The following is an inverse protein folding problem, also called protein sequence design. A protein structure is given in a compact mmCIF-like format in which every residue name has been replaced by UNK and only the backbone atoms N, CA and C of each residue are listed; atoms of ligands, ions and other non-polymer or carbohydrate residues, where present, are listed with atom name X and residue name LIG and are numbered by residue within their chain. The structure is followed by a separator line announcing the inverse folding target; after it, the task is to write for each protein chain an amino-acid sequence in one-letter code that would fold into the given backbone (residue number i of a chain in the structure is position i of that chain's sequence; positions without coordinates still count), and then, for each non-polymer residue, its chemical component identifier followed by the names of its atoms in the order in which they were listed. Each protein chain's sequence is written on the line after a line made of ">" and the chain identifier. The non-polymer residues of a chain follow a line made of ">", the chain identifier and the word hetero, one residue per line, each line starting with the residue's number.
data_IF_537135161033
#
_entry.id   IF_537135161033
#
_cell.length_a   1.000
_cell.length_b   1.000
_cell.length_c   1.000
_cell.angle_alpha   90.00
_cell.angle_beta   90.00
_cell.angle_gamma   90.00
#
_symmetry.space_group_name_H-M   'P 1'
#
loop_
_entity.id
_entity.type
_entity.pdbx_description
1 polymer ?
#
# COMPACT_ATOMS: atom_id res chain seq x y z
N UNK A 1 -8.26 16.03 15.94
CA UNK A 1 -7.10 15.62 16.72
C UNK A 1 -6.26 14.88 15.64
N UNK A 2 -5.29 15.31 14.67
CA UNK A 2 -4.70 14.68 13.81
C UNK A 2 -3.16 15.01 13.46
N UNK A 3 -2.42 15.54 14.31
CA UNK A 3 -0.96 16.12 14.65
C UNK A 3 -0.11 15.09 15.59
N UNK A 4 -0.52 13.78 16.08
CA UNK A 4 0.41 12.73 16.59
C UNK A 4 0.76 12.10 15.34
N UNK A 5 0.11 11.86 14.18
CA UNK A 5 0.71 11.17 13.11
C UNK A 5 1.99 11.23 12.22
N UNK A 6 2.77 12.12 12.82
CA UNK A 6 3.97 12.64 12.01
C UNK A 6 5.81 12.58 13.23
N UNK A 7 5.45 12.55 14.30
CA UNK A 7 6.55 12.55 15.24
C UNK A 7 6.67 10.74 15.48
N UNK A 8 5.81 10.03 15.55
CA UNK A 8 5.87 8.68 15.90
C UNK A 8 6.78 7.88 14.81
N UNK A 9 6.23 8.45 13.25
CA UNK A 9 7.74 7.71 12.75
C UNK A 9 8.66 8.21 12.55
N UNK A 10 9.35 9.20 12.69
CA UNK A 10 10.40 10.33 12.98
C UNK A 10 11.18 9.75 14.07
N UNK A 11 10.51 9.64 15.22
CA UNK A 11 11.53 9.13 16.67
C UNK A 11 11.92 7.78 16.90
N UNK A 12 11.23 6.59 16.32
CA UNK A 12 11.73 5.77 16.12
C UNK A 12 13.05 5.05 15.06
N UNK A 13 13.59 5.60 14.78
CA UNK A 13 15.02 5.71 14.14
C UNK A 13 16.04 6.48 13.76
N UNK A 14 15.92 7.25 15.13
CA UNK A 14 16.94 7.41 16.26
C UNK A 14 17.84 7.42 17.59
N UNK A 15 17.30 5.74 17.83
CA UNK A 15 17.46 5.27 18.97
C UNK A 15 18.46 4.00 19.04
N UNK A 16 18.81 3.37 17.50
CA UNK A 16 19.55 2.19 17.03
C UNK A 16 20.95 3.00 16.82
N UNK A 17 22.10 3.33 17.49
CA UNK A 17 23.48 3.56 17.61
C UNK A 17 24.32 4.12 18.91
N UNK A 18 24.75 3.13 19.43
CA UNK A 18 25.24 3.48 20.74
C UNK A 18 25.29 2.35 21.65
N UNK A 19 25.03 1.37 22.01
CA UNK A 19 26.97 1.15 22.66
C UNK A 19 27.47 -0.23 22.39
N UNK A 20 28.50 -0.63 22.35
CA UNK A 20 29.60 -1.87 22.16
C UNK A 20 29.81 -2.18 23.58
N UNK A 21 30.24 -3.46 24.02
CA UNK A 21 31.29 -4.29 24.66
C UNK A 21 31.38 -3.41 26.47
N UNK A 22 30.89 -4.41 27.19
CA UNK A 22 32.02 -5.07 28.02
C UNK A 22 32.12 -6.67 28.43
N UNK A 23 33.20 -7.13 28.99
CA UNK A 23 33.81 -8.19 28.81
C UNK A 23 33.73 -8.80 30.58
N UNK A 24 33.67 -9.92 30.90
CA UNK A 24 33.77 -10.31 32.34
C UNK A 24 33.98 -11.87 32.42
N UNK A 25 35.00 -12.28 32.05
CA UNK A 25 35.15 -13.87 32.61
C UNK A 25 35.26 -14.54 34.03
N UNK A 26 34.63 -15.54 34.42
CA UNK A 26 35.60 -17.13 35.19
C UNK A 26 34.24 -17.61 35.64
N UNK A 27 34.56 -19.06 34.95
CA UNK A 27 35.19 -20.27 35.58
C UNK A 27 34.23 -20.80 36.48
N UNK A 28 33.41 -22.31 36.51
CA UNK A 28 34.25 -23.41 35.81
C UNK A 28 33.41 -24.39 36.31
N UNK A 29 33.18 -25.90 35.52
CA UNK A 29 32.20 -26.89 35.45
C UNK A 29 31.69 -27.73 36.36
N UNK A 30 30.12 -28.54 36.53
CA UNK A 30 30.41 -29.63 35.33
C UNK A 30 28.81 -30.02 35.95
N UNK A 31 28.72 -30.88 34.44
CA UNK A 31 27.54 -31.84 34.21
C UNK A 31 26.67 -31.99 32.99
N UNK A 32 26.48 -32.89 32.28
CA UNK A 32 25.68 -33.16 31.26
C UNK A 32 23.83 -33.72 31.56
N UNK A 33 23.13 -33.00 30.43
CA UNK A 33 21.92 -33.34 30.11
C UNK A 33 20.98 -32.63 29.52
N UNK A 34 21.53 -32.51 28.13
CA UNK A 34 19.75 -32.75 27.20
C UNK A 34 20.25 -32.26 25.72
N UNK A 35 21.19 -33.33 24.92
CA UNK A 35 21.01 -33.08 23.50
C UNK A 35 19.79 -33.21 22.52
N UNK A 36 18.70 -32.57 22.83
CA UNK A 36 17.37 -32.91 21.98
C UNK A 36 16.78 -31.65 21.80
N UNK A 37 17.50 -30.32 21.54
CA UNK A 37 16.38 -29.63 20.93
C UNK A 37 17.47 -29.69 19.64
N UNK A 38 17.30 -30.65 18.46
CA UNK A 38 17.12 -30.05 17.12
C UNK A 38 17.28 -28.81 16.70
N UNK A 39 18.44 -28.55 16.15
CA UNK A 39 18.46 -27.00 15.02
C UNK A 39 16.86 -26.36 14.79
N UNK A 40 16.09 -26.33 14.89
CA UNK A 40 14.73 -25.88 14.36
C UNK A 40 15.55 -24.43 13.27
N UNK A 41 15.90 -25.56 12.36
CA UNK A 41 15.37 -24.65 10.68
C UNK A 41 14.68 -23.56 10.86
N UNK A 42 15.39 -22.15 11.22
CA UNK A 42 14.18 -21.23 11.15
C UNK A 42 13.79 -20.66 10.41
N UNK A 43 12.63 -21.91 10.01
CA UNK A 43 12.00 -21.28 8.86
C UNK A 43 11.19 -20.10 9.15
N UNK A 44 11.25 -18.71 8.52
CA UNK A 44 11.23 -17.48 8.74
C UNK A 44 9.98 -17.69 7.95
N UNK A 45 8.93 -17.66 8.73
CA UNK A 45 6.85 -17.65 8.60
C UNK A 45 7.14 -16.47 7.75
N UNK A 46 7.12 -16.39 6.17
CA UNK A 46 6.86 -15.20 5.50
C UNK A 46 6.02 -14.02 6.17
N UNK A 47 6.03 -12.99 6.25
CA UNK A 47 5.41 -12.37 6.70
C UNK A 47 4.27 -11.64 6.05
N UNK A 48 3.05 -11.48 6.63
CA UNK A 48 1.60 -11.63 5.97
C UNK A 48 1.75 -10.34 5.36
N UNK A 49 2.18 -9.27 5.99
CA UNK A 49 2.46 -7.74 5.54
C UNK A 49 3.57 -8.05 4.21
N UNK A 50 4.58 -8.67 4.14
CA UNK A 50 5.21 -9.17 3.52
C UNK A 50 4.42 -9.71 1.86
N UNK A 51 3.98 -10.57 2.24
CA UNK A 51 3.37 -11.42 1.19
C UNK A 51 2.16 -10.38 0.27
N UNK A 52 1.03 -9.36 1.66
CA UNK A 52 0.20 -8.57 1.03
C UNK A 52 0.90 -7.59 -0.06
N UNK A 53 1.99 -6.92 0.37
CA UNK A 53 3.02 -5.68 -0.13
C UNK A 53 3.34 -6.21 -1.63
N UNK A 54 3.77 -7.94 -1.87
CA UNK A 54 4.17 -7.95 -2.87
C UNK A 54 3.19 -8.44 -3.82
N UNK A 55 1.76 -9.00 -3.33
CA UNK A 55 0.51 -9.05 -4.22
C UNK A 55 0.63 -7.60 -4.73
N UNK A 56 0.19 -6.82 -4.14
CA UNK A 56 -0.10 -5.31 -4.28
C UNK A 56 0.91 -4.80 -5.59
N UNK A 57 1.90 -5.21 -4.88
CA UNK A 57 3.04 -4.70 -6.04
C UNK A 57 2.85 -4.73 -7.34
N UNK A 58 1.96 -6.66 -7.75
CA UNK A 58 1.50 -6.70 -8.84
C UNK A 58 1.00 -5.35 -10.14
N UNK A 59 0.31 -4.49 -9.43
CA UNK A 59 -0.29 -3.29 -9.88
C UNK A 59 0.96 -2.49 -10.55
N UNK A 60 1.83 -2.06 -10.30
CA UNK A 60 3.23 -1.92 -11.24
C UNK A 60 3.85 -2.82 -12.91
N UNK A 61 2.58 -3.77 -12.43
CA UNK A 61 3.84 -4.73 -13.47
C UNK A 61 2.38 -4.90 -14.61
N UNK A 62 1.25 -4.67 -14.17
CA UNK A 62 0.56 -4.51 -15.28
C UNK A 62 0.18 -3.12 -15.90
N UNK A 63 0.87 -3.27 -17.29
CA UNK A 63 0.96 -1.88 -18.30
C UNK A 63 -0.02 -1.12 -18.33
N UNK A 64 -0.97 -1.71 -18.86
CA UNK A 64 -2.49 -0.75 -18.70
C UNK A 64 -2.68 0.15 -17.37
N UNK A 65 -2.36 -0.51 -16.88
CA UNK A 65 -2.57 -0.05 -15.18
C UNK A 65 -1.59 1.52 -14.70
N UNK A 66 -0.08 0.85 -15.21
CA UNK A 66 1.32 1.72 -15.18
C UNK A 66 0.59 3.05 -15.76
N UNK A 67 -0.06 2.91 -16.98
CA UNK A 67 -0.18 3.74 -18.00
C UNK A 67 -1.17 4.92 -17.26
N UNK A 68 -1.87 4.47 -16.46
CA UNK A 68 -3.38 5.23 -16.04
C UNK A 68 -2.87 6.11 -14.72
N UNK A 69 -1.97 4.81 -13.93
CA UNK A 69 -1.08 5.90 -12.85
C UNK A 69 -0.11 7.05 -13.31
N UNK A 70 0.56 6.86 -14.54
CA UNK A 70 1.40 7.49 -15.19
C UNK A 70 0.54 9.05 -15.38
N UNK A 71 -0.92 8.47 -15.88
CA UNK A 71 -1.36 10.04 -16.23
C UNK A 71 -1.90 10.45 -15.04
N UNK A 72 -2.24 9.96 -13.88
CA UNK A 72 -2.83 10.36 -12.49
C UNK A 72 -1.52 11.27 -12.21
N UNK A 73 -0.03 10.49 -12.08
CA UNK A 73 1.05 11.29 -11.25
C UNK A 73 0.95 12.67 -12.40
N UNK A 74 1.08 12.80 -13.56
CA UNK A 74 1.24 14.00 -14.87
C UNK A 74 0.18 14.84 -13.54
N UNK A 75 -1.17 14.70 -13.83
CA UNK A 75 -2.10 15.54 -13.60
C UNK A 75 -1.49 15.61 -12.02
N UNK A 76 -1.29 15.12 -10.80
CA UNK A 76 -0.60 15.64 -9.82
C UNK A 76 0.21 16.33 -9.86
N UNK A 77 1.16 15.98 -10.59
CA UNK A 77 2.62 17.03 -10.98
C UNK A 77 2.04 18.40 -11.41
N UNK A 78 1.30 18.97 -12.24
CA UNK A 78 0.83 19.65 -12.31
C UNK A 78 0.41 20.80 -11.77
N UNK A 79 -0.82 20.16 -10.97
CA UNK A 79 -1.57 21.06 -10.23
C UNK A 79 -0.03 21.42 -8.59
N UNK A 80 0.72 20.39 -8.52
CA UNK A 80 1.47 20.76 -7.23
C UNK A 80 2.99 21.68 -7.87
N UNK A 81 2.75 22.20 -8.73
CA UNK A 81 4.04 22.65 -9.46
C UNK A 81 3.52 24.21 -9.41
N UNK A 82 2.20 24.15 -9.85
CA UNK A 82 1.30 25.33 -10.03
C UNK A 82 0.88 26.15 -8.75
N UNK A 83 1.71 27.60 -8.16
CA UNK A 83 1.17 27.61 -7.31
C UNK A 83 -0.39 28.45 -6.88
N UNK A 84 -0.61 29.00 -8.57
CA UNK A 84 -2.13 29.24 -8.43
C UNK A 84 -3.44 28.36 -8.59
N UNK A 85 -3.05 27.42 -9.56
CA UNK A 85 -3.61 25.67 -9.28
C UNK A 85 -3.69 25.27 -7.66
N UNK A 86 -2.86 25.00 -7.06
CA UNK A 86 -2.84 24.48 -5.49
C UNK A 86 -3.25 25.44 -4.94
N UNK A 87 -3.42 27.33 -4.58
CA UNK A 87 -3.84 28.13 -4.17
C UNK A 87 -5.20 27.97 -4.04
N UNK A 88 -5.95 27.75 -5.88
CA UNK A 88 -7.23 27.79 -6.36
C UNK A 88 -8.24 26.44 -5.41
N UNK A 89 -7.59 24.98 -5.21
CA UNK A 89 -7.78 23.78 -5.06
C UNK A 89 -7.92 23.68 -3.32
N UNK A 90 -7.06 24.88 -2.59
CA UNK A 90 -6.97 25.23 -1.24
C UNK A 90 -8.76 25.54 -1.51
N UNK A 91 -8.60 26.93 -2.05
CA UNK A 91 -9.74 27.78 -1.32
C UNK A 91 -10.82 26.93 -1.80
N UNK A 92 -11.03 26.43 -2.59
CA UNK A 92 -12.36 25.49 -3.09
C UNK A 92 -12.48 24.52 -2.31
N UNK A 93 -11.42 23.57 -1.64
CA UNK A 93 -11.72 22.25 -0.78
C UNK A 93 -11.00 22.51 0.65
N UNK A 94 -9.49 23.10 1.31
CA UNK A 94 -8.96 23.27 1.84
C UNK A 94 -7.93 22.16 1.95
N UNK A 95 -7.97 21.54 0.86
CA UNK A 95 -6.75 20.15 0.60
C UNK A 95 -6.11 20.12 -0.67
N UNK A 96 -4.70 19.41 -0.58
CA UNK A 96 -3.77 19.16 -1.87
C UNK A 96 -3.95 18.14 -2.04
N UNK A 97 -3.50 17.92 -3.72
CA UNK A 97 -3.20 16.67 -4.02
C UNK A 97 -1.96 16.24 -2.91
N UNK A 98 -2.08 14.85 -3.23
CA UNK A 98 -0.64 13.94 -2.51
C UNK A 98 -0.04 13.14 -3.77
N UNK A 99 1.68 13.81 -4.09
CA UNK A 99 2.36 13.31 -4.56
C UNK A 99 3.08 11.41 -4.24
N UNK A 100 2.71 10.45 -5.29
CA UNK A 100 2.95 9.20 -4.68
C UNK A 100 4.80 9.11 -5.09
N UNK A 101 5.17 7.98 -4.39
CA UNK A 101 6.70 7.27 -4.37
C UNK A 101 6.39 6.32 -5.10
N UNK A 102 6.58 6.36 -5.99
CA UNK A 102 6.97 5.40 -7.05
C UNK A 102 6.89 3.80 -7.05
N UNK A 103 7.88 3.63 -5.92
CA UNK A 103 8.37 2.43 -5.81
C UNK A 103 7.22 1.84 -4.55
N UNK A 104 6.65 3.15 -3.47
CA UNK A 104 6.08 2.30 -2.29
C UNK A 104 4.24 2.34 -2.88
N UNK A 105 3.57 1.35 -3.15
CA UNK A 105 2.39 0.92 -3.84
C UNK A 105 1.17 1.61 -2.31
N UNK A 106 1.65 2.08 -0.99
CA UNK A 106 0.79 2.96 -0.20
C UNK A 106 0.68 4.10 -0.56
N UNK A 107 1.56 4.68 -0.93
CA UNK A 107 1.36 6.20 -1.69
C UNK A 107 0.81 6.50 -2.60
N UNK A 108 0.96 5.43 -3.75
CA UNK A 108 0.30 5.14 -4.61
C UNK A 108 -1.31 5.64 -4.38
N UNK A 109 -2.04 4.43 -3.35
CA UNK A 109 -3.17 4.39 -3.01
C UNK A 109 -4.05 5.46 -2.75
N UNK A 110 -2.88 6.07 -1.78
CA UNK A 110 -3.18 7.65 -0.99
C UNK A 110 -3.35 8.81 -1.56
N UNK A 111 -2.24 9.05 -3.24
CA UNK A 111 -2.77 9.27 -4.47
C UNK A 111 -4.06 9.50 -5.08
N UNK A 112 -4.49 8.30 -5.11
CA UNK A 112 -5.39 7.84 -6.13
C UNK A 112 -6.53 8.10 -5.06
N UNK A 113 -6.37 8.25 -3.82
CA UNK A 113 -7.93 8.69 -3.06
C UNK A 113 -8.17 9.71 -2.39
N UNK A 114 -6.83 10.10 -2.27
CA UNK A 114 -6.92 11.97 -2.33
C UNK A 114 -7.60 12.42 -3.57
N UNK A 115 -7.02 12.17 -5.03
CA UNK A 115 -7.29 12.17 -6.04
C UNK A 115 -8.81 12.49 -6.44
N UNK A 116 -9.59 11.23 -6.00
CA UNK A 116 -11.24 10.98 -6.24
C UNK A 116 -11.44 11.86 -5.20
N UNK A 117 -11.06 11.63 -3.72
CA UNK A 117 -11.90 12.98 -2.74
C UNK A 117 -11.96 14.44 -3.23
N UNK A 118 -11.19 15.09 -4.19
CA UNK A 118 -11.25 15.90 -4.57
C UNK A 118 -11.42 16.22 -6.11
N UNK A 119 -12.08 15.08 -6.70
CA UNK A 119 -12.23 15.30 -8.31
C UNK A 119 -13.10 16.24 -9.12
N UNK A 120 -14.36 16.84 -7.98
CA UNK A 120 -14.58 17.80 -8.73
C UNK A 120 -14.44 18.37 -8.98
N UNK A 121 -13.47 19.43 -7.24
CA UNK A 121 -12.72 20.26 -7.68
C UNK A 121 -11.22 20.62 -8.53
N UNK A 122 -10.62 19.64 -8.70
CA UNK A 122 -9.74 19.50 -9.40
C UNK A 122 -10.06 19.50 -11.00
N UNK A 123 -11.33 19.06 -11.21
CA UNK A 123 -12.12 19.33 -12.49
C UNK A 123 -12.19 20.70 -12.89
N UNK A 124 -12.90 21.21 -12.17
CA UNK A 124 -13.29 22.25 -12.17
C UNK A 124 -11.99 23.67 -12.22
N UNK A 125 -10.78 23.72 -11.00
CA UNK A 125 -9.87 24.25 -11.57
C UNK A 125 -8.98 24.00 -12.92
N UNK A 126 -9.00 22.19 -13.53
CA UNK A 126 -8.28 22.07 -14.55
C UNK A 126 -8.99 23.03 -15.97
N UNK A 127 -10.33 22.84 -15.55
CA UNK A 127 -11.39 23.40 -16.35
C UNK A 127 -10.78 25.00 -16.58
N UNK A 128 -10.82 26.07 -14.99
CA UNK A 128 -10.54 27.20 -15.37
C UNK A 128 -9.22 27.69 -15.82
N UNK A 129 -8.02 27.08 -15.45
CA UNK A 129 -6.58 26.70 -16.24
C UNK A 129 -6.63 26.74 -17.61
N UNK A 130 -7.55 25.90 -18.17
CA UNK A 130 -7.40 25.36 -19.33
C UNK A 130 -6.53 24.40 -19.91
N UNK A 131 -6.56 23.48 -18.62
CA UNK A 131 -5.34 22.26 -18.57
C UNK A 131 -6.27 20.88 -19.11
N UNK A 132 -5.78 20.31 -19.90
CA UNK A 132 -6.46 19.01 -19.96
C UNK A 132 -6.61 17.51 -18.74
N UNK A 133 -7.19 17.28 -18.38
CA UNK A 133 -7.68 16.65 -17.35
C UNK A 133 -8.18 15.41 -17.95
N UNK A 134 -8.33 14.08 -17.08
CA UNK A 134 -8.54 12.79 -16.92
C UNK A 134 -9.43 12.48 -17.70
N UNK A 135 -10.10 11.93 -18.80
CA UNK A 135 -11.41 11.16 -19.18
C UNK A 135 -12.49 10.91 -18.36
N UNK A 136 -13.55 10.61 -18.34
CA UNK A 136 -14.46 10.24 -17.39
C UNK A 136 -14.16 8.54 -17.52
N UNK A 137 -13.73 8.06 -18.40
CA UNK A 137 -13.68 6.50 -18.42
C UNK A 137 -12.11 6.18 -17.57
N UNK A 138 -11.53 7.59 -17.46
CA UNK A 138 -10.09 6.64 -16.57
C UNK A 138 -10.46 6.96 -15.37
N UNK A 139 -11.23 8.46 -15.04
CA UNK A 139 -11.26 8.64 -13.71
C UNK A 139 -12.31 7.45 -12.97
N UNK A 140 -13.17 6.58 -13.70
CA UNK A 140 -14.07 5.71 -13.51
C UNK A 140 -12.86 4.57 -13.13
N UNK A 141 -12.11 4.19 -14.04
CA UNK A 141 -10.93 3.36 -14.16
C UNK A 141 -9.91 3.17 -12.79
N UNK A 142 -9.75 4.65 -12.46
CA UNK A 142 -9.31 4.98 -10.92
C UNK A 142 -10.12 4.57 -9.83
N UNK A 143 -11.23 4.94 -9.83
CA UNK A 143 -12.34 4.80 -8.75
C UNK A 143 -11.75 2.90 -8.18
N UNK A 144 -12.66 2.28 -10.20
CA UNK A 144 -12.46 1.08 -9.79
C UNK A 144 -11.06 0.20 -9.26
N UNK A 145 -9.87 0.68 -9.55
CA UNK A 145 -8.19 0.55 -9.53
C UNK A 145 -8.21 0.72 -7.86
N UNK A 146 -8.83 1.94 -7.11
CA UNK A 146 -8.64 2.13 -5.75
C UNK A 146 -9.45 1.38 -5.04
N UNK A 147 -10.94 1.02 -5.57
CA UNK A 147 -11.64 -0.14 -4.94
C UNK A 147 -11.15 -1.98 -4.48
N UNK A 148 -10.24 -2.30 -6.24
CA UNK A 148 -10.00 -3.17 -5.69
C UNK A 148 -8.28 -2.94 -4.33
N UNK A 149 -7.88 -1.96 -4.37
CA UNK A 149 -6.81 -2.13 -3.44
C UNK A 149 -7.08 -1.62 -1.93
N UNK A 150 -8.40 -0.98 -1.78
CA UNK A 150 -8.83 -0.64 -0.37
C UNK A 150 -8.60 -1.81 0.72
N UNK A 151 -9.11 -2.97 0.37
CA UNK A 151 -9.01 -4.10 1.48
C UNK A 151 -7.95 -4.70 1.52
N UNK A 152 -7.08 -4.09 0.89
CA UNK A 152 -5.48 -4.70 1.06
C UNK A 152 -5.14 -3.65 2.16
N UNK A 153 -5.16 -2.32 1.38
CA UNK A 153 -4.93 -1.00 2.46
C UNK A 153 -5.91 -1.45 4.01
N UNK A 154 -6.58 -1.74 4.26
CA UNK A 154 -7.36 -1.74 5.39
C UNK A 154 -6.34 -3.02 6.28
N UNK A 155 -6.52 -4.60 5.53
CA UNK A 155 -5.77 -5.54 6.69
C UNK A 155 -4.11 -5.10 6.20
N UNK A 156 -3.38 -4.48 5.19
CA UNK A 156 -2.23 -4.39 5.88
C UNK A 156 -1.86 -3.16 6.88
N UNK A 157 -2.84 -2.35 7.30
CA UNK A 157 -2.67 -1.32 8.52
C UNK A 157 -3.33 -1.78 9.85
N UNK A 158 -3.96 -2.62 10.00
CA UNK A 158 -4.48 -4.09 10.24
C UNK A 158 -3.01 -4.77 11.43
N UNK A 159 -2.45 -5.04 10.20
CA UNK A 159 -1.50 -6.33 10.26
C UNK A 159 -0.50 -5.74 10.33
N UNK A 160 -0.07 -4.41 10.29
CA UNK A 160 1.27 -3.81 10.71
C UNK A 160 0.83 -3.15 12.30
N UNK A 161 -0.15 -3.36 13.05
CA UNK A 161 0.02 -2.64 14.19
C UNK A 161 0.72 -4.09 15.45
N UNK A 162 1.66 -3.39 16.07
CA UNK A 162 2.63 -3.91 16.72
C UNK A 162 2.06 -4.95 18.24
N UNK A 163 0.56 -4.52 18.04
CA UNK A 163 -0.18 -5.09 19.40
C UNK A 163 -1.61 -6.30 18.06
N UNK A 164 -1.13 -6.27 16.87
CA UNK A 164 -2.23 -6.83 16.28
C UNK A 164 -2.14 -8.73 16.21
N UNK A 165 -3.49 -8.87 16.84
CA UNK A 165 -3.35 -10.81 17.11
C UNK A 165 -3.34 -11.25 15.73
N UNK A 166 -2.17 -12.53 15.87
CA UNK A 166 -1.60 -13.32 14.60
C UNK A 166 -3.59 -14.15 14.09
N UNK A 167 -4.63 -14.07 15.45
CA UNK A 167 -5.69 -14.91 14.56
C UNK A 167 -6.42 -13.84 13.88
N UNK A 168 -5.96 -12.80 13.57
CA UNK A 168 -6.40 -11.73 12.43
C UNK A 168 -6.00 -12.21 11.25
N UNK A 169 -4.84 -13.09 10.98
CA UNK A 169 -4.13 -13.36 9.67
C UNK A 169 -5.21 -13.86 8.45
N UNK A 170 -6.06 -15.19 9.24
CA UNK A 170 -6.31 -15.98 8.42
C UNK A 170 -7.85 -15.24 7.90
N UNK A 171 -8.50 -14.54 8.31
CA UNK A 171 -9.88 -13.90 8.04
C UNK A 171 -9.21 -12.75 7.45
N UNK A 172 -7.95 -12.36 7.35
CA UNK A 172 -7.58 -11.24 6.59
C UNK A 172 -6.93 -12.00 4.51
N UNK A 173 -6.25 -12.88 4.88
CA UNK A 173 -6.55 -13.66 3.44
C UNK A 173 -7.51 -13.97 3.44
N UNK A 174 -8.61 -14.80 3.82
CA UNK A 174 -9.71 -15.39 3.63
C UNK A 174 -10.44 -14.47 2.70
N UNK A 175 -10.93 -13.18 3.30
CA UNK A 175 -11.63 -12.16 2.87
C UNK A 175 -10.75 -10.96 1.74
N UNK A 176 -9.97 -11.31 1.38
CA UNK A 176 -8.70 -10.47 0.08
C UNK A 176 -8.85 -11.41 -0.66
N UNK A 177 -9.02 -13.42 -0.55
CA UNK A 177 -9.39 -13.89 -1.90
C UNK A 177 -10.80 -13.99 -2.65
N UNK A 178 -11.52 -13.99 -1.18
CA UNK A 178 -13.23 -13.14 -1.89
C UNK A 178 -13.12 -11.90 -2.41
N UNK A 179 -12.51 -11.25 -2.36
CA UNK A 179 -12.64 -9.90 -2.67
C UNK A 179 -12.10 -9.93 -3.74
N UNK A 180 -10.79 -10.64 -4.59
CA UNK A 180 -10.33 -10.72 -5.51
C UNK A 180 -11.22 -11.72 -6.68
N UNK A 181 -11.56 -12.50 -6.21
CA UNK A 181 -12.45 -13.40 -6.84
C UNK A 181 -13.88 -12.82 -7.14
N UNK A 182 -14.62 -12.18 -6.55
CA UNK A 182 -15.50 -11.39 -6.94
C UNK A 182 -15.15 -10.68 -7.56
N UNK A 183 -14.50 -9.42 -7.41
CA UNK A 183 -13.96 -8.21 -8.46
C UNK A 183 -13.38 -8.69 -9.55
N UNK A 184 -12.77 -10.01 -9.68
CA UNK A 184 -12.72 -10.22 -10.90
C UNK A 184 -13.85 -10.90 -12.11
N UNK A 185 -14.75 -11.49 -11.01
CA UNK A 185 -15.79 -11.66 -11.85
C UNK A 185 -17.05 -10.31 -12.36
N UNK A 186 -17.02 -9.67 -11.31
CA UNK A 186 -18.00 -8.17 -11.17
C UNK A 186 -17.47 -7.45 -12.59
N UNK A 187 -15.73 -7.30 -13.11
CA UNK A 187 -15.18 -6.29 -13.83
C UNK A 187 -15.06 -6.59 -14.93
N UNK A 188 -14.72 -8.65 -15.31
CA UNK A 188 -14.33 -9.27 -16.07
C UNK A 188 -15.36 -8.94 -18.04
N UNK A 189 -16.14 -7.86 -18.21
CA UNK A 189 -16.87 -7.31 -19.13
C UNK A 189 -15.83 -5.98 -19.33
N UNK A 190 -16.36 -4.82 -18.48
CA UNK A 190 -15.88 -3.76 -17.98
C UNK A 190 -14.84 -3.00 -18.22
N UNK A 191 -13.65 -3.95 -17.30
CA UNK A 191 -12.84 -3.29 -16.80
C UNK A 191 -11.63 -4.81 -16.54
N UNK A 192 -11.70 -5.23 -18.35
CA UNK A 192 -10.89 -6.16 -18.72
C UNK A 192 -9.27 -6.14 -17.86
N UNK A 193 -8.77 -4.92 -18.35
CA UNK A 193 -7.00 -4.72 -17.35
C UNK A 193 -7.51 -4.77 -15.99
N UNK A 194 -8.34 -4.51 -14.92
CA UNK A 194 -8.51 -4.38 -13.82
C UNK A 194 -8.99 -5.71 -13.69
N UNK A 195 -9.36 -6.29 -14.01
CA UNK A 195 -9.85 -8.23 -13.92
C UNK A 195 -8.94 -8.49 -13.96
N UNK A 196 -8.00 -8.74 -15.03
CA UNK A 196 -6.78 -9.41 -15.23
C UNK A 196 -5.96 -9.43 -13.86
N UNK A 197 -5.50 -7.69 -13.75
CA UNK A 197 -4.71 -7.75 -12.31
C UNK A 197 -5.20 -8.61 -11.32
N UNK A 198 -6.87 -8.45 -10.61
CA UNK A 198 -7.33 -9.35 -9.62
C UNK A 198 -6.87 -10.82 -9.76
N UNK A 199 -7.29 -11.36 -10.88
CA UNK A 199 -7.00 -12.51 -11.35
C UNK A 199 -4.93 -13.20 -11.16
N UNK A 200 -4.10 -11.91 -11.51
CA UNK A 200 -2.83 -12.34 -11.58
C UNK A 200 -2.32 -12.28 -9.74
N UNK A 201 -3.11 -11.17 -9.15
CA UNK A 201 -3.23 -10.52 -7.85
C UNK A 201 -3.15 -12.06 -6.87
N UNK A 202 -4.68 -12.47 -7.47
CA UNK A 202 -5.28 -14.09 -6.61
C UNK A 202 -3.94 -15.27 -6.85
N UNK A 203 -3.37 -15.19 -8.19
CA UNK A 203 -3.05 -16.57 -8.64
C UNK A 203 -1.50 -16.06 -7.69
N UNK A 204 -1.28 -15.06 -7.47
CA UNK A 204 -0.02 -14.71 -6.62
C UNK A 204 0.01 -14.88 -4.99
N UNK A 205 -1.14 -14.63 -4.33
CA UNK A 205 -1.58 -15.44 -3.41
C UNK A 205 -1.57 -16.56 -2.84
N UNK A 206 -2.08 -17.00 -3.77
CA UNK A 206 -2.42 -19.05 -3.73
C UNK A 206 -1.12 -19.50 -3.62
N UNK A 207 0.34 -19.10 -4.90
CA UNK A 207 1.51 -19.56 -4.76
C UNK A 207 2.12 -19.57 -3.46
N UNK A 208 1.90 -18.78 -2.62
CA UNK A 208 2.62 -18.69 -1.08
C UNK A 208 2.05 -18.40 0.27
N UNK A 209 0.17 -19.23 -0.46
CA UNK A 209 -0.10 -20.45 0.75
C UNK A 209 0.37 -21.44 1.07
N UNK A 210 0.77 -22.02 -0.12
CA UNK A 210 0.98 -23.19 -0.44
C UNK A 210 2.32 -24.13 -0.05
N UNK A 211 3.21 -22.86 0.59
CA UNK A 211 4.48 -22.98 0.52
C UNK A 211 4.71 -22.96 2.37
#
# INVERSE_FOLDING_TARGET
>A
MEATWFLHFALKKLLIISSDENDSKDSDEEEEADERYGTLERTRTPCVVHTLQLVVNMVKKEQAIKRLLDKVRHLVRQFRKSSVATERLLEQCGLILIKDCETRWSSSFLMLSRLLEVKDHVISVADTMGWDCLLPSEWQKVAILKDLLLPFAEHTKVLEIDTCCFSLVVPAILDLRSHLSDFSLAHARSYRDVATLAQKMSANMDLRSCS
#
